data_IF_440745024272
#
_entry.id   IF_440745024272
#
_cell.length_a   1.000
_cell.length_b   1.000
_cell.length_c   1.000
_cell.angle_alpha   90.00
_cell.angle_beta   90.00
_cell.angle_gamma   90.00
#
_symmetry.space_group_name_H-M   'P 1'
#
loop_
_entity.id
_entity.type
_entity.pdbx_description
1 polymer ?
#
# COMPACT_ATOMS: atom_id res chain seq x y z
N UNK A 1 12.23 11.04 21.63
CA UNK A 1 12.35 9.62 21.75
C UNK A 1 10.85 9.28 20.57
N UNK A 2 11.04 10.03 19.11
CA UNK A 2 9.80 9.79 18.54
C UNK A 2 9.91 9.47 17.49
N UNK A 3 10.97 8.11 17.26
CA UNK A 3 10.95 7.72 16.05
C UNK A 3 10.72 6.32 16.08
N UNK A 4 9.96 5.59 17.08
CA UNK A 4 9.71 4.48 17.37
C UNK A 4 8.40 4.18 17.32
N UNK A 5 7.34 4.99 17.51
CA UNK A 5 6.26 5.27 17.04
C UNK A 5 6.03 5.69 15.17
N UNK A 6 7.21 6.29 14.61
CA UNK A 6 7.14 6.43 13.50
C UNK A 6 7.48 5.23 12.90
N UNK A 7 8.54 4.48 13.44
CA UNK A 7 8.73 3.30 12.58
C UNK A 7 7.62 1.73 12.66
N UNK A 8 6.73 2.18 13.92
CA UNK A 8 5.45 1.55 14.68
C UNK A 8 4.75 1.73 13.27
N UNK A 9 4.62 2.61 12.73
CA UNK A 9 3.53 3.22 11.89
C UNK A 9 4.19 3.00 10.15
N UNK A 10 5.28 2.73 9.93
CA UNK A 10 5.82 2.63 8.92
C UNK A 10 5.58 1.00 8.59
N UNK A 11 5.56 0.03 9.72
CA UNK A 11 5.20 -1.08 9.29
C UNK A 11 4.39 -1.72 9.34
N UNK A 12 3.64 -0.98 10.25
CA UNK A 12 1.68 -1.37 10.28
C UNK A 12 1.16 -1.12 8.94
N UNK A 13 1.79 0.40 8.42
CA UNK A 13 1.43 0.63 7.05
C UNK A 13 1.91 -0.51 6.06
N UNK A 14 2.85 -0.56 5.89
CA UNK A 14 3.65 -1.80 4.58
C UNK A 14 2.94 -3.07 5.12
N UNK A 15 2.84 -3.71 6.14
CA UNK A 15 1.53 -5.15 6.63
C UNK A 15 0.20 -4.49 5.96
N UNK A 16 -0.44 -3.44 6.23
CA UNK A 16 -1.67 -2.97 5.95
C UNK A 16 -1.33 -3.02 3.77
N UNK A 17 -0.63 -2.26 3.43
CA UNK A 17 -0.31 -2.54 2.30
C UNK A 17 -0.37 -3.66 1.59
N UNK A 18 0.75 -4.59 1.91
CA UNK A 18 0.92 -5.96 1.59
C UNK A 18 -0.78 -6.83 1.28
N UNK A 19 -0.77 -6.74 2.89
CA UNK A 19 -2.02 -7.53 2.85
C UNK A 19 -3.25 -7.02 2.02
N UNK A 20 -3.58 -5.70 2.16
CA UNK A 20 -4.65 -4.66 0.51
C UNK A 20 -4.34 -5.38 -0.79
N UNK A 21 -2.64 -5.18 -1.56
CA UNK A 21 -2.89 -6.00 -2.40
C UNK A 21 -2.96 -7.47 -2.51
N UNK A 22 -2.46 -8.22 -1.55
CA UNK A 22 -2.72 -9.77 -1.58
C UNK A 22 -4.59 -9.99 -2.07
N UNK A 23 -4.98 -9.23 -1.18
CA UNK A 23 -6.44 -9.45 -0.97
C UNK A 23 -7.01 -8.62 -2.00
N UNK A 24 -7.24 -7.76 -2.51
CA UNK A 24 -8.00 -7.11 -3.34
C UNK A 24 -7.39 -7.83 -4.85
N UNK A 25 -8.67 -8.34 -5.58
CA UNK A 25 -8.11 -9.01 -6.98
C UNK A 25 -7.71 -7.59 -7.95
N UNK A 26 -7.00 -8.07 -8.81
CA UNK A 26 -6.35 -7.20 -9.66
C UNK A 26 -6.87 -6.28 -10.51
N UNK A 27 -8.17 -6.10 -10.80
CA UNK A 27 -9.09 -4.99 -11.23
C UNK A 27 -9.27 -3.97 -10.42
N UNK A 28 -9.22 -3.99 -9.03
CA UNK A 28 -9.40 -2.75 -8.05
C UNK A 28 -8.17 -2.56 -8.23
N UNK A 29 -7.13 -2.82 -8.53
CA UNK A 29 -5.58 -2.14 -8.56
C UNK A 29 -5.09 -1.87 -9.52
N UNK A 30 -4.55 0.15 -9.74
CA UNK A 30 -4.12 0.36 -10.55
C UNK A 30 -2.77 0.08 -11.12
N UNK A 31 -2.80 -0.80 -12.02
CA UNK A 31 -1.30 -1.27 -12.62
C UNK A 31 -0.84 -2.76 -11.82
N UNK A 32 -0.13 -3.58 -12.06
CA UNK A 32 0.32 -4.87 -11.71
C UNK A 32 0.22 -4.85 -10.07
N UNK A 33 0.41 -5.72 -9.58
CA UNK A 33 0.56 -5.94 -8.28
C UNK A 33 1.47 -6.15 -7.45
N UNK A 34 2.55 -6.79 -8.32
CA UNK A 34 3.78 -7.13 -8.27
C UNK A 34 4.54 -5.38 -7.53
N UNK A 35 4.48 -4.48 -9.02
CA UNK A 35 5.02 -3.03 -8.72
C UNK A 35 4.67 -2.71 -7.70
N UNK A 36 3.62 -2.69 -7.20
CA UNK A 36 2.91 -1.69 -5.91
C UNK A 36 3.71 -2.39 -4.48
N UNK A 37 3.98 -3.64 -4.84
CA UNK A 37 4.45 -4.54 -3.27
C UNK A 37 5.80 -4.46 -3.60
N UNK A 38 6.69 -4.46 -5.10
CA UNK A 38 7.81 -3.58 -4.59
C UNK A 38 7.87 -1.76 -4.22
N UNK A 39 7.53 -1.24 -4.79
CA UNK A 39 7.18 0.48 -4.34
C UNK A 39 6.61 -0.08 -2.79
N UNK A 40 5.80 -0.73 -2.08
CA UNK A 40 5.84 -0.37 -0.98
C UNK A 40 6.89 -0.80 0.20
N UNK A 41 8.02 -1.48 -0.63
CA UNK A 41 9.00 -1.35 0.25
C UNK A 41 9.81 0.22 0.25
N UNK A 42 9.32 0.75 -0.39
CA UNK A 42 10.39 1.82 -0.43
C UNK A 42 9.72 2.91 0.74
N UNK A 43 10.07 3.15 1.77
CA UNK A 43 10.07 3.84 2.91
C UNK A 43 8.79 3.87 3.26
N UNK A 44 8.18 5.35 3.05
CA UNK A 44 7.12 5.38 3.26
C UNK A 44 6.15 6.14 2.47
N UNK A 45 6.84 6.37 1.24
CA UNK A 45 6.56 7.03 -0.19
C UNK A 45 5.87 5.63 -0.84
N UNK A 46 6.23 4.61 -0.54
CA UNK A 46 5.65 3.42 -1.32
C UNK A 46 4.46 3.09 -0.95
N UNK A 47 4.04 2.84 0.42
CA UNK A 47 2.42 2.45 1.01
C UNK A 47 2.04 3.78 1.32
N UNK A 48 2.43 4.96 0.76
CA UNK A 48 1.31 6.18 0.80
C UNK A 48 0.92 6.04 -0.51
N UNK A 49 1.85 5.65 -1.67
CA UNK A 49 1.85 6.45 -2.73
C UNK A 49 0.50 5.03 -3.64
N UNK A 50 0.96 3.67 -2.86
CA UNK A 50 -0.17 2.52 -3.28
C UNK A 50 -1.65 3.03 -2.64
N UNK A 51 -2.08 3.49 -1.23
CA UNK A 51 -3.22 4.00 -1.25
C UNK A 51 -4.14 4.98 -1.70
N UNK A 52 -3.35 6.10 -2.24
CA UNK A 52 -3.50 7.19 -2.95
C UNK A 52 -3.90 6.99 -4.45
N UNK A 53 -2.90 6.46 -4.94
CA UNK A 53 -3.23 6.22 -5.99
C UNK A 53 -3.12 4.31 -7.19
N UNK A 54 -2.54 3.69 -6.39
CA UNK A 54 -2.52 2.33 -6.36
C UNK A 54 -3.98 1.67 -6.47
N UNK A 55 -4.92 2.06 -5.52
CA UNK A 55 -5.90 1.68 -5.07
C UNK A 55 -7.31 2.16 -6.27
N UNK A 56 -7.58 1.63 -6.93
CA UNK A 56 -8.94 1.54 -7.99
C UNK A 56 -10.25 1.56 -7.02
N UNK A 57 -10.78 2.67 -6.39
CA UNK A 57 -12.14 2.62 -5.75
C UNK A 57 -13.07 1.82 -6.65
N UNK A 58 -13.33 0.90 -6.27
CA UNK A 58 -14.60 0.50 -7.34
C UNK A 58 -15.41 1.78 -7.51
N UNK A 59 -15.95 2.03 -8.62
CA UNK A 59 -16.65 2.86 -9.03
C UNK A 59 -18.15 2.29 -8.44
N UNK A 60 -18.98 2.82 -7.50
CA UNK A 60 -20.06 2.15 -7.13
C UNK A 60 -20.66 2.18 -8.74
N UNK A 61 -21.21 1.52 -9.73
CA UNK A 61 -22.16 1.74 -10.76
C UNK A 61 -23.60 1.91 -10.41
#
# INVERSE_FOLDING_TARGET
>A
MGTVLVGMVQMSLLVAAQRDISRRPAAQINGPKAAWRAASFINFVGPMGYFIFGRKRASAS
#
